data_IF_614329162889
#
_entry.id   IF_614329162889
#
_cell.length_a   1.000
_cell.length_b   1.000
_cell.length_c   1.000
_cell.angle_alpha   90.00
_cell.angle_beta   90.00
_cell.angle_gamma   90.00
#
_symmetry.space_group_name_H-M   'P 1'
#
loop_
_entity.id
_entity.type
_entity.pdbx_description
1 polymer ?
#
# COMPACT_ATOMS: atom_id res chain seq x y z
N UNK A 1 -9.77 21.73 14.55
CA UNK A 1 -8.48 21.26 13.41
C UNK A 1 -8.76 20.29 12.60
N UNK A 2 -9.14 20.62 11.43
CA UNK A 2 -9.98 19.61 10.86
C UNK A 2 -8.40 18.64 10.65
N UNK A 3 -8.49 17.16 10.06
CA UNK A 3 -7.87 16.80 9.86
C UNK A 3 -6.89 16.98 8.23
N UNK A 4 -5.29 16.96 8.45
CA UNK A 4 -4.54 17.58 7.54
C UNK A 4 -4.92 16.70 6.44
N UNK A 5 -4.80 16.99 5.38
CA UNK A 5 -5.08 16.33 4.26
C UNK A 5 -3.33 16.66 3.71
N UNK A 6 -2.28 15.70 3.58
CA UNK A 6 -1.09 15.13 2.76
C UNK A 6 -1.81 15.12 1.83
N UNK A 7 -1.11 15.43 0.91
CA UNK A 7 -0.90 15.19 -0.74
C UNK A 7 0.35 14.23 -0.29
N UNK A 8 -0.33 12.85 -1.31
CA UNK A 8 0.25 11.82 -1.60
C UNK A 8 -0.09 11.08 -2.53
N UNK A 9 1.39 10.19 -2.97
CA UNK A 9 1.25 9.85 -4.45
C UNK A 9 1.77 7.96 -4.51
N UNK A 10 0.75 7.66 -5.14
CA UNK A 10 0.87 5.64 -4.94
C UNK A 10 1.78 6.11 -6.38
N UNK A 11 3.07 5.50 -5.16
CA UNK A 11 4.15 5.10 -6.36
C UNK A 11 4.52 3.77 -6.59
N UNK A 12 4.02 2.67 -6.47
CA UNK A 12 4.15 1.16 -6.83
C UNK A 12 2.89 0.55 -6.48
N UNK A 13 2.33 -0.28 -7.13
CA UNK A 13 0.97 -1.03 -7.01
C UNK A 13 1.30 -2.81 -7.31
N UNK A 14 0.88 -3.48 -6.42
CA UNK A 14 0.84 -5.35 -7.05
C UNK A 14 -0.35 -6.08 -6.56
N UNK A 15 -1.00 -6.77 -7.76
CA UNK A 15 -1.79 -7.31 -6.81
C UNK A 15 -2.30 -9.05 -7.38
N UNK A 16 -3.04 -9.77 -6.86
CA UNK A 16 -3.38 -10.92 -6.88
C UNK A 16 -4.85 -11.29 -6.76
N UNK A 17 -5.46 -12.48 -7.12
CA UNK A 17 -6.67 -12.58 -6.65
C UNK A 17 -7.59 -12.50 -5.85
N UNK A 18 -6.61 -12.11 -4.39
CA UNK A 18 -7.42 -12.18 -3.32
C UNK A 18 -7.21 -10.46 -2.16
N UNK A 19 -5.74 -9.89 -3.00
CA UNK A 19 -5.60 -8.73 -2.53
C UNK A 19 -4.43 -8.04 -3.52
N UNK A 20 -4.88 -6.47 -3.10
CA UNK A 20 -4.03 -5.08 -3.78
C UNK A 20 -3.35 -4.94 -2.90
N UNK A 21 -1.96 -4.85 -2.89
CA UNK A 21 -1.21 -4.00 -2.45
C UNK A 21 -0.15 -2.99 -2.83
N UNK A 22 -0.33 -1.88 -2.39
CA UNK A 22 0.16 -0.12 -2.74
C UNK A 22 2.00 -0.32 -1.91
N UNK A 23 2.14 0.82 -2.47
CA UNK A 23 2.82 1.82 -1.99
C UNK A 23 2.82 3.25 -2.28
N UNK A 24 2.53 4.01 -0.74
CA UNK A 24 2.29 5.61 -1.05
C UNK A 24 3.88 6.25 -0.43
N UNK A 25 3.75 7.39 -1.48
CA UNK A 25 4.58 8.19 -0.72
C UNK A 25 4.18 10.43 -0.22
N UNK A 26 4.23 9.77 1.10
CA UNK A 26 3.88 11.64 1.28
C UNK A 26 4.67 12.20 0.94
N UNK A 27 4.37 13.40 0.10
CA UNK A 27 4.74 14.22 -0.49
C UNK A 27 5.73 15.33 0.18
N UNK A 28 5.39 15.33 1.62
CA UNK A 28 5.97 16.54 2.52
C UNK A 28 7.04 16.11 3.24
N UNK A 29 7.01 14.67 3.46
CA UNK A 29 7.82 14.22 4.20
C UNK A 29 8.67 12.84 3.85
N UNK A 30 8.51 13.13 2.33
CA UNK A 30 8.72 11.94 1.91
C UNK A 30 8.76 10.55 2.47
N UNK A 31 8.00 10.16 4.09
CA UNK A 31 7.68 9.23 4.15
C UNK A 31 7.28 8.03 2.97
N UNK A 32 7.12 6.79 4.06
CA UNK A 32 6.35 6.01 2.57
C UNK A 32 5.80 4.86 3.61
N UNK A 33 4.70 4.69 2.99
CA UNK A 33 3.30 4.00 3.87
C UNK A 33 2.74 3.20 2.83
N UNK A 34 2.68 2.08 3.46
CA UNK A 34 2.09 0.64 2.31
C UNK A 34 0.90 0.69 2.92
N UNK A 35 0.07 0.13 1.95
CA UNK A 35 -1.20 -0.31 2.13
C UNK A 35 -1.38 -1.98 1.27
N UNK A 36 -2.76 -2.68 2.15
CA UNK A 36 -2.94 -4.22 2.19
C UNK A 36 -4.83 -3.95 1.45
N UNK A 37 -5.11 -3.83 0.43
CA UNK A 37 -6.72 -4.57 0.27
C UNK A 37 -6.88 -5.71 0.20
N UNK A 38 -8.24 -6.27 0.77
CA UNK A 38 -8.65 -7.53 0.55
C UNK A 38 -9.92 -7.47 -0.03
N UNK A 39 -9.39 -8.19 -1.27
CA UNK A 39 -10.78 -8.36 -2.61
C UNK A 39 -11.60 -8.27 -2.36
N UNK A 40 -12.07 -9.93 -1.55
CA UNK A 40 -13.25 -9.82 -0.92
C UNK A 40 -14.10 -9.22 -0.53
N UNK A 41 -13.21 -8.73 0.88
CA UNK A 41 -14.33 -8.19 1.96
C UNK A 41 -14.17 -6.81 2.00
N UNK A 42 -13.13 -5.97 1.25
CA UNK A 42 -13.21 -4.50 0.86
C UNK A 42 -12.03 -4.24 2.51
N UNK A 43 -11.92 -5.11 3.15
CA UNK A 43 -11.16 -4.31 4.29
C UNK A 43 -9.74 -3.73 3.72
N UNK A 44 -9.45 -2.44 4.16
CA UNK A 44 -7.97 -1.65 3.94
C UNK A 44 -7.41 -2.14 5.22
N UNK A 45 -6.13 -2.15 5.02
CA UNK A 45 -5.36 -1.95 6.17
C UNK A 45 -4.18 -0.70 5.29
N UNK A 46 -4.00 0.44 6.25
CA UNK A 46 -3.37 1.90 5.13
C UNK A 46 -2.17 1.90 6.13
N UNK A 47 -1.60 2.75 5.58
CA UNK A 47 -1.04 3.78 6.39
C UNK A 47 0.93 2.87 7.25
N UNK A 48 0.65 1.46 6.74
CA UNK A 48 1.58 0.34 7.24
C UNK A 48 2.75 1.30 6.90
N UNK A 49 3.96 1.02 8.22
CA UNK A 49 5.61 0.95 7.59
C UNK A 49 6.15 0.00 7.57
N UNK A 50 6.88 -0.31 6.68
CA UNK A 50 7.56 -1.26 5.78
C UNK A 50 7.74 -2.73 6.61
N UNK A 51 7.92 -2.70 7.97
CA UNK A 51 7.90 -3.55 8.77
C UNK A 51 6.49 -4.81 9.18
N UNK A 52 5.70 -3.58 9.68
CA UNK A 52 4.44 -3.88 9.94
C UNK A 52 4.25 -4.69 8.69
N UNK A 53 3.75 -4.06 7.52
CA UNK A 53 3.87 -4.33 6.21
C UNK A 53 4.02 -6.12 5.79
N UNK A 54 5.51 -6.46 5.91
CA UNK A 54 6.11 -7.26 5.76
C UNK A 54 5.81 -8.10 6.23
N UNK A 55 5.14 -8.35 8.31
CA UNK A 55 4.92 -8.91 8.82
C UNK A 55 3.79 -9.31 8.29
N UNK A 56 2.27 -8.31 7.65
CA UNK A 56 1.13 -8.71 7.28
C UNK A 56 1.67 -9.59 5.50
N UNK A 57 2.16 -9.39 5.19
CA UNK A 57 2.24 -10.19 3.51
C UNK A 57 2.53 -11.41 4.39
N UNK A 58 3.66 -11.69 5.22
CA UNK A 58 4.06 -13.57 5.80
C UNK A 58 2.47 -13.60 6.53
N UNK A 59 2.26 -13.20 7.32
CA UNK A 59 0.79 -13.55 8.20
C UNK A 59 -0.21 -13.91 7.28
N UNK A 60 -0.30 -13.18 6.09
CA UNK A 60 -1.78 -13.33 5.08
C UNK A 60 -1.35 -13.92 3.87
N UNK A 61 -0.19 -14.78 3.92
CA UNK A 61 0.64 -15.78 2.88
C UNK A 61 0.75 -15.01 1.18
N UNK A 62 0.80 -13.36 1.51
CA UNK A 62 0.69 -12.07 0.07
C UNK A 62 1.70 -12.75 -0.73
N UNK A 63 1.85 -13.45 -1.63
CA UNK A 63 2.92 -13.20 -2.65
C UNK A 63 2.67 -12.32 -3.71
N UNK A 64 2.94 -11.31 -3.74
CA UNK A 64 2.72 -10.24 -4.64
C UNK A 64 4.09 -9.34 -4.77
N UNK A 65 4.24 -9.38 -6.39
CA UNK A 65 4.89 -8.24 -6.54
C UNK A 65 4.80 -6.91 -7.10
N UNK A 66 5.16 -5.85 -6.03
CA UNK A 66 4.81 -4.71 -6.67
C UNK A 66 5.70 -3.94 -8.28
N UNK A 67 4.71 -3.18 -9.00
CA UNK A 67 5.75 -2.22 -9.91
C UNK A 67 5.44 -1.25 -9.71
N UNK A 68 6.88 -0.18 -10.53
CA UNK A 68 6.42 1.12 -10.72
C UNK A 68 4.94 1.44 -11.25
N UNK A 69 3.77 2.67 -10.58
CA UNK A 69 2.50 2.87 -11.29
C UNK A 69 3.00 3.45 -12.98
N UNK A 70 3.83 4.25 -13.29
CA UNK A 70 4.10 4.62 -14.19
C UNK A 70 4.16 3.36 -15.12
N UNK A 71 5.04 2.21 -14.59
CA UNK A 71 5.03 1.20 -16.02
C UNK A 71 3.95 0.49 -15.99
N UNK A 72 2.89 0.62 -15.27
CA UNK A 72 1.23 0.40 -16.31
C UNK A 72 0.76 1.09 -16.94
N UNK A 73 1.37 2.49 -17.20
CA UNK A 73 0.65 3.37 -18.05
C UNK A 73 1.19 2.73 -19.48
#
# INVERSE_FOLDING_TARGET
MGPAVVPTEIIKAGWNKNYVIAQQKDLEDNELYFWIINIKTGNKEKFLKKNEFKNKLKKYNINVKMKDVDSLR
#
